data_IF_294278130139
#
_entry.id   IF_294278130139
#
_cell.length_a   1.000
_cell.length_b   1.000
_cell.length_c   1.000
_cell.angle_alpha   90.00
_cell.angle_beta   90.00
_cell.angle_gamma   90.00
#
_symmetry.space_group_name_H-M   'P 1'
#
loop_
_entity.id
_entity.type
_entity.pdbx_description
1 polymer ?
#
# COMPACT_ATOMS: atom_id res chain seq x y z
N UNK A 1 -0.79 38.33 -68.84
CA UNK A 1 -0.36 37.26 -68.28
C UNK A 1 -1.18 37.95 -66.42
N UNK A 2 -2.15 37.41 -66.40
CA UNK A 2 -2.84 37.75 -65.06
C UNK A 2 -2.71 36.92 -63.80
N UNK A 3 -1.70 37.67 -62.87
CA UNK A 3 -2.06 37.00 -61.13
C UNK A 3 -3.09 36.59 -60.82
N UNK A 4 -3.62 35.27 -60.69
CA UNK A 4 -4.58 35.40 -59.50
C UNK A 4 -3.90 35.37 -58.09
N UNK A 5 -4.08 36.08 -57.33
CA UNK A 5 -3.79 36.29 -56.11
C UNK A 5 -5.22 35.52 -55.08
N UNK A 6 -5.00 33.78 -54.99
CA UNK A 6 -5.86 33.58 -54.13
C UNK A 6 -5.69 33.93 -52.92
N UNK A 7 -6.30 34.24 -51.97
CA UNK A 7 -6.25 34.97 -51.02
C UNK A 7 -6.87 33.41 -49.73
N UNK A 8 -6.11 33.10 -49.15
CA UNK A 8 -6.08 31.43 -47.87
C UNK A 8 -6.78 32.58 -46.68
N UNK A 9 -8.18 32.22 -46.82
CA UNK A 9 -9.50 32.92 -45.89
C UNK A 9 -8.99 31.83 -44.77
N UNK A 10 -8.11 32.10 -43.84
CA UNK A 10 -8.30 31.09 -42.45
C UNK A 10 -8.99 31.49 -41.56
N UNK A 11 -10.12 30.24 -41.38
CA UNK A 11 -11.03 30.47 -40.43
C UNK A 11 -10.39 29.84 -39.43
N UNK A 12 -9.78 30.40 -38.63
CA UNK A 12 -9.50 29.82 -37.08
C UNK A 12 -10.79 29.96 -36.19
N UNK A 13 -10.96 28.82 -36.39
CA UNK A 13 -12.01 28.35 -35.48
C UNK A 13 -11.60 28.38 -34.11
N UNK A 14 -11.98 29.45 -33.50
CA UNK A 14 -11.69 29.24 -31.77
C UNK A 14 -12.66 28.53 -31.22
N UNK A 15 -12.31 27.31 -31.05
CA UNK A 15 -13.00 26.20 -30.26
C UNK A 15 -12.43 26.78 -28.76
N UNK A 16 -13.47 27.84 -28.09
CA UNK A 16 -13.69 27.91 -26.61
C UNK A 16 -13.71 26.59 -25.91
N UNK A 17 -13.15 25.55 -26.06
CA UNK A 17 -13.50 24.44 -24.71
C UNK A 17 -13.89 25.35 -23.99
N UNK A 18 -14.91 25.33 -23.77
CA UNK A 18 -15.29 25.70 -21.82
C UNK A 18 -14.80 24.28 -21.37
N UNK A 19 -13.68 24.81 -20.40
CA UNK A 19 -12.95 24.01 -19.66
C UNK A 19 -13.86 23.95 -18.39
N UNK A 20 -14.64 23.46 -18.07
CA UNK A 20 -15.25 23.18 -17.05
C UNK A 20 -13.83 22.75 -15.87
N UNK A 21 -13.98 24.02 -15.90
CA UNK A 21 -12.30 24.50 -15.15
C UNK A 21 -13.53 24.49 -13.23
N UNK A 22 -13.33 22.75 -12.70
CA UNK A 22 -14.19 22.44 -11.13
C UNK A 22 -12.95 23.38 -10.92
N UNK A 23 -13.50 24.49 -9.99
CA UNK A 23 -12.93 25.67 -9.54
C UNK A 23 -12.94 24.64 -8.01
N UNK A 24 -11.49 24.00 -7.91
CA UNK A 24 -11.32 23.33 -7.28
C UNK A 24 -9.93 24.10 -5.99
N UNK A 25 -10.35 25.26 -6.26
CA UNK A 25 -9.84 26.48 -5.08
C UNK A 25 -10.39 26.28 -3.73
N UNK A 26 -9.26 25.52 -2.78
CA UNK A 26 -9.23 25.58 -1.55
C UNK A 26 -10.10 24.20 -1.77
N UNK A 27 -9.86 23.17 -2.35
CA UNK A 27 -10.05 21.79 -2.46
C UNK A 27 -8.56 21.06 -2.13
N UNK A 28 -8.76 20.17 -0.91
CA UNK A 28 -7.22 19.02 -0.92
C UNK A 28 -7.52 17.99 -0.24
N UNK A 29 -6.71 16.95 -0.70
CA UNK A 29 -7.03 15.62 -0.19
C UNK A 29 -5.83 15.29 0.95
N UNK A 30 -6.34 14.64 1.49
CA UNK A 30 -4.88 13.93 2.79
C UNK A 30 -5.09 12.82 2.77
N UNK A 31 -3.80 11.88 2.97
CA UNK A 31 -3.67 10.56 3.30
C UNK A 31 -2.87 10.08 4.46
N UNK A 32 -4.05 10.08 5.53
CA UNK A 32 -3.31 10.33 6.80
C UNK A 32 -2.52 8.73 6.90
N UNK A 33 -2.41 7.68 6.07
CA UNK A 33 -1.34 6.92 6.27
C UNK A 33 0.10 6.93 6.10
N UNK A 34 0.00 7.85 4.54
CA UNK A 34 1.05 8.11 4.39
C UNK A 34 1.66 8.94 5.52
N UNK A 35 1.03 10.03 5.83
CA UNK A 35 1.50 10.82 7.15
C UNK A 35 1.75 10.22 8.54
N UNK A 36 1.31 9.28 8.99
CA UNK A 36 1.55 8.55 10.13
C UNK A 36 2.86 7.52 9.69
N UNK A 37 3.53 7.27 8.76
CA UNK A 37 3.80 5.87 8.65
C UNK A 37 5.12 6.52 7.94
N UNK A 38 4.54 7.56 6.70
CA UNK A 38 6.32 8.45 5.92
C UNK A 38 7.27 9.20 6.85
N UNK A 39 7.06 9.32 8.42
CA UNK A 39 7.63 10.10 9.38
C UNK A 39 9.14 8.84 9.39
N UNK A 40 10.63 9.37 9.48
CA UNK A 40 11.45 9.10 9.79
C UNK A 40 11.60 7.85 11.12
N UNK A 41 10.76 8.76 12.50
CA UNK A 41 10.24 7.71 13.64
C UNK A 41 9.52 6.64 13.02
N UNK A 42 8.76 6.63 12.58
CA UNK A 42 8.12 5.49 12.09
C UNK A 42 8.67 4.48 11.60
N UNK A 43 9.75 5.17 10.45
CA UNK A 43 10.55 3.73 9.87
C UNK A 43 11.67 3.55 11.04
N UNK A 44 11.72 4.45 12.02
CA UNK A 44 12.74 3.45 12.79
C UNK A 44 12.08 2.74 13.36
N UNK A 45 11.03 2.84 14.04
CA UNK A 45 10.05 1.52 15.29
C UNK A 45 9.81 0.75 14.24
N UNK A 46 9.16 0.55 12.91
CA UNK A 46 9.42 -0.73 11.97
C UNK A 46 11.05 -1.18 11.96
N UNK A 47 11.76 -0.63 11.82
CA UNK A 47 13.44 -1.48 11.74
C UNK A 47 13.59 -1.88 13.45
N UNK A 48 13.42 -1.02 14.54
CA UNK A 48 13.63 -1.66 16.01
C UNK A 48 12.17 -2.48 16.35
N UNK A 49 11.62 -3.39 15.46
CA UNK A 49 10.44 -4.21 15.47
C UNK A 49 10.83 -5.29 14.74
N UNK A 50 11.23 -5.12 13.16
CA UNK A 50 12.13 -6.34 12.36
C UNK A 50 13.50 -6.76 13.28
N UNK A 51 14.12 -5.83 14.09
CA UNK A 51 15.55 -6.27 15.09
C UNK A 51 15.53 -7.05 16.22
N UNK A 52 13.75 -7.21 16.92
CA UNK A 52 13.69 -7.70 18.01
C UNK A 52 13.71 -9.12 17.80
N UNK A 53 13.62 -9.78 19.23
CA UNK A 53 13.73 -11.42 18.79
C UNK A 53 12.61 -11.77 18.47
N UNK A 54 11.37 -11.09 18.78
CA UNK A 54 10.61 -12.17 18.90
C UNK A 54 10.04 -11.91 16.98
N UNK A 55 10.64 -10.83 16.87
CA UNK A 55 9.72 -10.71 15.07
C UNK A 55 10.61 -11.38 14.62
N UNK A 56 11.96 -11.55 14.86
CA UNK A 56 13.28 -12.43 14.34
C UNK A 56 12.77 -14.17 14.48
N UNK A 57 12.51 -14.45 15.45
CA UNK A 57 12.04 -15.69 15.66
C UNK A 57 10.57 -16.44 14.77
N UNK A 58 9.49 -14.79 14.86
CA UNK A 58 9.01 -15.62 13.98
C UNK A 58 9.06 -15.79 12.70
N UNK A 59 10.09 -15.02 11.77
CA UNK A 59 9.87 -14.76 10.66
C UNK A 59 11.03 -15.76 10.36
N UNK A 60 12.17 -16.72 11.02
CA UNK A 60 12.81 -18.04 11.27
C UNK A 60 11.73 -18.47 11.02
N UNK A 61 11.12 -18.62 12.14
CA UNK A 61 10.32 -19.83 11.90
C UNK A 61 9.13 -20.30 10.49
N UNK A 62 8.85 -18.88 9.81
CA UNK A 62 8.21 -18.88 9.11
C UNK A 62 9.07 -19.62 7.71
N UNK A 63 10.08 -19.02 7.40
CA UNK A 63 11.32 -19.77 6.87
C UNK A 63 11.56 -21.19 6.39
N UNK A 64 11.99 -21.46 7.92
CA UNK A 64 12.21 -22.83 8.14
C UNK A 64 10.34 -23.78 7.70
N UNK A 65 9.60 -23.56 8.25
CA UNK A 65 8.29 -23.99 7.96
C UNK A 65 7.98 -23.77 6.18
N UNK A 66 7.95 -23.02 5.76
CA UNK A 66 7.99 -22.76 4.18
C UNK A 66 8.69 -24.01 3.51
N UNK A 67 9.99 -23.90 3.85
CA UNK A 67 11.15 -24.80 3.18
C UNK A 67 10.75 -26.07 3.86
N UNK A 68 10.17 -26.50 4.63
CA UNK A 68 9.47 -28.05 5.20
C UNK A 68 8.39 -28.39 4.06
N UNK A 69 7.67 -27.63 4.07
CA UNK A 69 6.48 -28.06 3.45
C UNK A 69 6.50 -27.48 1.72
N UNK A 70 7.78 -26.67 1.21
CA UNK A 70 8.02 -27.29 -0.06
C UNK A 70 8.59 -28.65 -0.04
N UNK A 71 9.58 -29.17 0.49
CA UNK A 71 10.32 -30.22 0.56
C UNK A 71 9.03 -31.40 0.28
N UNK A 72 8.23 -31.06 1.23
CA UNK A 72 7.42 -32.23 1.40
C UNK A 72 6.37 -32.23 -0.06
N UNK A 73 6.26 -30.99 -0.71
CA UNK A 73 4.97 -30.73 -1.96
C UNK A 73 6.34 -31.28 -2.73
N UNK A 74 7.50 -31.31 -2.96
CA UNK A 74 8.19 -31.78 -4.10
C UNK A 74 8.55 -33.52 -3.77
N UNK A 75 8.74 -33.88 -2.77
CA UNK A 75 8.55 -34.92 -2.62
C UNK A 75 7.76 -35.80 -3.36
N UNK A 76 6.33 -35.20 -2.86
CA UNK A 76 4.91 -35.71 -3.11
C UNK A 76 4.86 -35.75 -5.02
N UNK A 77 5.48 -34.53 -5.58
CA UNK A 77 5.42 -34.64 -6.77
C UNK A 77 6.14 -35.34 -7.57
N UNK A 78 7.78 -35.87 -7.17
CA UNK A 78 8.85 -36.40 -7.91
C UNK A 78 8.31 -38.14 -7.33
N UNK A 79 8.00 -38.24 -6.41
CA UNK A 79 8.06 -39.70 -6.17
C UNK A 79 6.46 -40.34 -5.59
N UNK A 80 6.01 -39.78 -6.02
CA UNK A 80 4.32 -39.81 -5.51
C UNK A 80 3.68 -40.91 -6.19
N UNK A 81 4.23 -41.34 -7.79
CA UNK A 81 4.11 -42.73 -8.70
C UNK A 81 4.48 -43.58 -7.87
N UNK A 82 5.47 -43.92 -7.19
CA UNK A 82 6.36 -44.84 -6.42
C UNK A 82 5.54 -45.50 -5.07
N UNK A 83 5.11 -44.26 -4.64
CA UNK A 83 4.70 -43.93 -2.71
C UNK A 83 3.61 -45.23 -2.57
N UNK A 84 3.54 -45.51 -1.69
CA UNK A 84 2.32 -46.40 -0.91
C UNK A 84 1.25 -45.08 -0.67
N UNK A 85 -0.13 -45.58 -0.44
CA UNK A 85 -0.94 -44.55 -0.31
C UNK A 85 -0.85 -43.98 1.16
N UNK A 86 -0.65 -44.92 2.03
CA UNK A 86 0.17 -44.54 3.39
C UNK A 86 0.73 -43.05 3.60
N UNK A 87 1.91 -43.51 2.51
CA UNK A 87 3.16 -42.18 2.76
C UNK A 87 2.68 -41.18 1.78
N UNK A 88 1.86 -41.40 0.74
CA UNK A 88 0.66 -40.09 0.31
C UNK A 88 0.12 -39.30 1.41
N UNK A 89 -0.53 -40.23 1.69
CA UNK A 89 -1.25 -39.51 3.07
C UNK A 89 -0.77 -38.99 4.13
N UNK A 90 0.38 -39.19 5.23
CA UNK A 90 1.39 -38.46 5.37
C UNK A 90 2.28 -37.37 5.19
N UNK A 91 2.23 -37.36 3.61
CA UNK A 91 2.90 -36.09 3.07
C UNK A 91 1.67 -34.80 3.22
N UNK A 92 0.64 -35.23 3.10
CA UNK A 92 -0.34 -34.76 2.42
C UNK A 92 -0.93 -33.70 4.20
N UNK A 93 -1.16 -34.62 5.15
CA UNK A 93 -1.41 -34.25 6.69
C UNK A 93 -0.06 -33.28 6.82
N UNK A 94 1.54 -33.64 6.50
CA UNK A 94 2.14 -32.81 6.98
C UNK A 94 2.12 -31.43 6.27
N UNK A 95 1.74 -31.52 5.39
CA UNK A 95 1.75 -30.33 4.12
C UNK A 95 0.45 -29.50 5.15
N UNK A 96 -0.20 -29.88 5.14
CA UNK A 96 -1.74 -29.37 5.95
C UNK A 96 -1.32 -28.72 6.76
N UNK A 97 -0.74 -29.63 7.92
CA UNK A 97 0.37 -28.99 8.97
C UNK A 97 0.89 -27.59 8.96
N UNK A 98 1.53 -27.79 8.09
CA UNK A 98 2.71 -27.01 7.97
C UNK A 98 2.05 -25.56 7.46
N UNK A 99 0.92 -25.49 6.21
CA UNK A 99 0.16 -24.25 5.93
C UNK A 99 -0.79 -23.99 7.07
N UNK A 100 -1.24 -24.42 8.22
CA UNK A 100 -2.06 -23.94 9.50
C UNK A 100 -0.63 -23.24 10.07
N UNK A 101 0.14 -24.00 10.59
CA UNK A 101 1.48 -23.27 11.49
C UNK A 101 1.27 -22.12 10.78
N UNK A 102 2.18 -21.56 9.61
CA UNK A 102 2.67 -20.89 8.68
C UNK A 102 1.54 -19.64 8.14
N UNK A 103 0.45 -19.79 8.38
CA UNK A 103 -1.07 -19.08 9.09
C UNK A 103 -0.97 -18.43 10.58
N UNK A 104 -0.54 -19.35 11.07
CA UNK A 104 -1.02 -18.83 12.87
C UNK A 104 0.18 -17.62 12.58
N UNK A 105 1.88 -18.19 11.97
CA UNK A 105 2.74 -17.38 12.10
C UNK A 105 2.62 -15.86 11.67
N UNK A 106 2.23 -15.82 10.23
CA UNK A 106 1.02 -14.61 9.34
C UNK A 106 1.20 -13.94 10.08
N UNK A 107 -0.43 -14.71 10.73
CA UNK A 107 -1.13 -13.78 11.53
C UNK A 107 -0.26 -12.83 12.73
N UNK A 108 0.39 -13.94 13.69
CA UNK A 108 0.87 -13.32 14.90
C UNK A 108 2.18 -11.97 14.87
N UNK A 109 2.77 -12.28 13.15
CA UNK A 109 3.84 -11.12 12.82
C UNK A 109 2.82 -10.26 12.40
N UNK A 110 1.94 -10.25 11.70
CA UNK A 110 0.62 -9.31 11.20
C UNK A 110 0.20 -8.03 12.30
N UNK A 111 -0.09 -8.95 13.91
CA UNK A 111 -0.42 -8.67 15.03
C UNK A 111 0.67 -7.50 15.59
N UNK A 112 1.81 -8.03 15.30
CA UNK A 112 2.83 -6.93 16.19
C UNK A 112 3.27 -5.93 15.44
N UNK A 113 3.15 -6.09 13.71
CA UNK A 113 2.90 -4.67 12.74
C UNK A 113 1.99 -3.93 13.23
N UNK A 114 0.61 -4.37 13.34
CA UNK A 114 -0.23 -3.31 13.67
C UNK A 114 -0.68 -3.23 15.14
N UNK A 115 0.34 -3.55 15.85
CA UNK A 115 -0.13 -3.23 16.92
C UNK A 115 0.91 -1.91 17.33
N UNK A 116 2.35 -2.09 16.32
CA UNK A 116 2.76 -1.13 16.42
C UNK A 116 2.40 0.07 15.71
N UNK A 117 1.57 -0.06 14.52
CA UNK A 117 0.67 1.02 13.72
C UNK A 117 -0.05 1.48 14.64
N UNK A 118 -1.06 1.13 15.47
CA UNK A 118 -1.57 1.73 16.05
C UNK A 118 -1.14 2.70 17.38
N UNK A 119 0.20 2.23 17.86
CA UNK A 119 0.75 2.95 18.56
C UNK A 119 1.21 4.03 18.04
N UNK A 120 2.03 4.07 17.01
CA UNK A 120 2.45 5.09 15.84
C UNK A 120 1.35 6.15 15.77
N UNK A 121 0.15 6.07 15.42
CA UNK A 121 -0.76 6.73 14.75
C UNK A 121 -1.38 7.17 16.50
N UNK A 122 -1.46 6.72 17.01
CA UNK A 122 -2.04 7.29 18.84
C UNK A 122 -0.82 8.37 19.42
N UNK A 123 0.26 8.09 19.12
CA UNK A 123 1.28 8.88 19.60
C UNK A 123 1.54 10.36 18.73
N UNK A 124 1.66 10.17 17.68
CA UNK A 124 1.15 11.15 16.57
C UNK A 124 0.25 12.23 16.61
N UNK A 125 -1.15 11.64 16.73
CA UNK A 125 -2.55 12.42 16.38
C UNK A 125 -2.59 13.48 16.42
N UNK A 126 -2.19 14.27 17.69
CA UNK A 126 -2.33 15.43 18.31
C UNK A 126 -1.57 16.21 17.32
N UNK A 127 -0.67 15.84 16.95
CA UNK A 127 0.97 16.57 16.17
C UNK A 127 0.23 17.12 14.91
N UNK A 128 -0.38 15.60 14.25
CA UNK A 128 -0.59 15.57 12.79
C UNK A 128 -1.74 16.62 12.98
N UNK A 129 -2.87 16.45 13.77
CA UNK A 129 -4.19 17.14 13.78
C UNK A 129 -3.52 18.38 14.00
N UNK A 130 -2.74 19.06 14.68
CA UNK A 130 -2.06 20.51 14.73
C UNK A 130 -1.77 20.78 13.42
N UNK A 131 -0.53 19.84 12.40
CA UNK A 131 -0.08 20.18 11.65
C UNK A 131 -1.19 20.52 10.43
N UNK A 132 -1.85 19.87 9.83
CA UNK A 132 -3.07 19.38 8.96
C UNK A 132 -4.11 21.21 9.49
N UNK A 133 -4.56 21.43 10.84
CA UNK A 133 -4.97 22.70 10.94
C UNK A 133 -4.23 23.50 10.61
N UNK A 134 -3.07 23.65 10.62
CA UNK A 134 -2.34 25.32 10.20
C UNK A 134 -2.01 24.71 8.73
N UNK A 135 -1.91 23.99 8.12
CA UNK A 135 -2.07 23.82 6.54
C UNK A 135 -3.36 24.26 5.96
N UNK A 136 -4.34 23.63 7.05
CA UNK A 136 -5.72 24.19 5.92
C UNK A 136 -5.90 25.80 5.97
N UNK A 137 -5.36 26.51 7.26
CA UNK A 137 -5.52 28.03 7.67
C UNK A 137 -4.28 28.59 6.11
N UNK A 138 -2.89 28.16 6.22
CA UNK A 138 -2.16 28.63 5.78
C UNK A 138 -2.37 28.37 3.62
N UNK A 139 -2.82 27.16 3.47
CA UNK A 139 -3.19 26.95 2.34
C UNK A 139 -4.77 27.48 2.05
N UNK A 140 -5.52 28.06 3.12
CA UNK A 140 -6.44 28.40 2.88
C UNK A 140 -7.72 27.05 2.46
N UNK A 141 -7.53 26.15 2.77
CA UNK A 141 -7.98 24.98 2.55
C UNK A 141 -9.91 25.12 2.90
N UNK A 142 -10.74 24.85 1.76
CA UNK A 142 -12.21 24.98 2.25
C UNK A 142 -12.92 23.36 2.62
N UNK A 143 -12.35 22.60 2.14
CA UNK A 143 -12.97 21.46 2.13
C UNK A 143 -11.67 20.35 1.89
N UNK A 144 -11.45 19.46 3.21
CA UNK A 144 -10.55 18.34 3.15
C UNK A 144 -11.23 17.21 3.10
N UNK A 145 -10.77 16.22 1.88
CA UNK A 145 -11.11 14.82 2.08
C UNK A 145 -10.00 13.85 2.58
N UNK A 146 -10.32 13.21 2.95
CA UNK A 146 -9.12 11.73 3.21
C UNK A 146 -9.46 10.88 1.78
N UNK A 147 -8.28 10.48 1.60
CA UNK A 147 -7.84 10.13 0.35
C UNK A 147 -8.71 8.08 0.11
N UNK A 148 -9.06 7.94 1.51
CA UNK A 148 -9.45 6.57 1.91
C UNK A 148 -11.10 6.87 1.10
N UNK A 149 -11.40 7.57 1.38
CA UNK A 149 -12.69 8.06 0.94
C UNK A 149 -13.22 8.97 -0.46
N UNK A 150 -12.20 8.85 -1.52
CA UNK A 150 -12.60 8.99 -2.74
C UNK A 150 -12.53 7.94 -3.52
N UNK A 151 -13.47 7.64 -4.57
CA UNK A 151 -13.60 6.58 -5.57
C UNK A 151 -12.52 6.46 -6.73
N UNK A 152 -12.04 8.01 -6.74
CA UNK A 152 -10.70 7.88 -7.87
C UNK A 152 -9.60 8.89 -7.15
N UNK A 153 -8.94 8.94 -7.24
CA UNK A 153 -7.82 10.13 -6.76
C UNK A 153 -6.42 9.73 -8.39
N UNK A 154 -5.97 11.13 -8.94
CA UNK A 154 -5.44 11.00 -9.60
C UNK A 154 -4.27 11.72 -9.06
N UNK A 155 -2.77 10.51 -8.71
CA UNK A 155 -2.13 10.98 -7.77
C UNK A 155 -0.68 11.84 -8.00
N UNK A 156 -1.13 13.05 -8.56
CA UNK A 156 -0.38 14.18 -8.99
C UNK A 156 -0.97 15.54 -8.31
N UNK A 157 -1.47 15.30 -7.46
CA UNK A 157 -2.09 16.79 -6.89
C UNK A 157 -0.35 17.52 -6.39
N UNK A 158 -0.46 18.81 -6.94
CA UNK A 158 1.29 19.03 -5.90
C UNK A 158 1.08 20.35 -4.40
N UNK A 159 -0.41 20.08 -4.19
CA UNK A 159 -0.76 20.79 -3.15
C UNK A 159 -0.51 19.12 -1.60
N UNK A 160 -0.44 18.51 -2.01
CA UNK A 160 0.49 17.03 -1.17
C UNK A 160 2.05 16.82 -1.37
N UNK A 161 2.32 17.44 -1.97
CA UNK A 161 4.25 17.47 -1.71
C UNK A 161 4.53 18.84 -1.28
#
# INVERSE_FOLDING_TARGET
MKKITTAFILVSHLFFGSSLLANTDGMAVIDYQAIFFGTDAARQAFEELQESDEYKEITDDIALKDGERKDAADKLEKDGPTMSESEKADLYKKIQSLTQDLQFLAQKRGALEQELGQKLQAEQAETVQKVVNELIIAKKIKLLFRREALAAFEGTNPLIN
#
